data_IF_460237999284
#
_entry.id   IF_460237999284
#
_cell.length_a   1.000
_cell.length_b   1.000
_cell.length_c   1.000
_cell.angle_alpha   90.00
_cell.angle_beta   90.00
_cell.angle_gamma   90.00
#
_symmetry.space_group_name_H-M   'P 1'
#
loop_
_entity.id
_entity.type
_entity.pdbx_description
1 polymer ?
#
# COMPACT_ATOMS: atom_id res chain seq x y z
N UNK A 1 -54.10 -61.48 10.48
CA UNK A 1 -52.69 -61.31 10.75
C UNK A 1 -52.18 -60.61 9.73
N UNK A 2 -52.19 -59.20 9.73
CA UNK A 2 -51.41 -58.62 8.60
C UNK A 2 -51.40 -57.38 8.89
N UNK A 3 -49.99 -57.36 8.99
CA UNK A 3 -49.34 -56.08 9.59
C UNK A 3 -47.69 -55.88 8.69
N UNK A 4 -47.35 -56.39 8.21
CA UNK A 4 -45.69 -56.12 7.79
C UNK A 4 -45.83 -55.61 6.33
N UNK A 5 -46.81 -55.21 5.50
CA UNK A 5 -46.79 -54.58 3.82
C UNK A 5 -46.31 -53.23 4.11
N UNK A 6 -46.58 -52.33 5.39
CA UNK A 6 -46.84 -50.83 5.62
C UNK A 6 -45.60 -50.35 5.56
N UNK A 7 -44.13 -50.93 5.93
CA UNK A 7 -42.65 -50.02 6.67
C UNK A 7 -41.84 -49.62 5.33
N UNK A 8 -42.53 -50.64 4.37
CA UNK A 8 -41.44 -49.92 2.67
C UNK A 8 -42.10 -48.59 2.24
N UNK A 9 -43.49 -48.44 1.94
CA UNK A 9 -43.91 -47.87 1.19
C UNK A 9 -44.45 -46.69 1.81
N UNK A 10 -43.83 -46.62 3.20
CA UNK A 10 -43.94 -45.25 3.96
C UNK A 10 -42.79 -44.65 3.36
N UNK A 11 -41.26 -45.38 4.20
CA UNK A 11 -40.13 -44.80 4.02
C UNK A 11 -39.95 -44.21 2.52
N UNK A 12 -40.48 -45.11 1.40
CA UNK A 12 -40.13 -44.55 -0.21
C UNK A 12 -41.21 -43.09 -0.13
N UNK A 13 -42.26 -43.25 0.61
CA UNK A 13 -43.14 -41.70 0.85
C UNK A 13 -42.34 -40.64 1.58
N UNK A 14 -41.59 -40.63 2.29
CA UNK A 14 -41.29 -39.77 2.85
C UNK A 14 -39.76 -39.51 2.31
N UNK A 15 -38.87 -40.52 1.72
CA UNK A 15 -37.62 -39.74 0.75
C UNK A 15 -38.27 -39.40 -0.25
N UNK A 16 -39.50 -39.40 -0.95
CA UNK A 16 -39.76 -38.29 -2.28
C UNK A 16 -40.22 -37.65 -1.36
N UNK A 17 -41.22 -36.88 -0.47
CA UNK A 17 -41.31 -35.91 0.57
C UNK A 17 -40.05 -35.44 0.53
N UNK A 18 -39.14 -35.47 1.31
CA UNK A 18 -38.09 -34.79 1.71
C UNK A 18 -37.13 -34.26 0.19
N UNK A 19 -36.86 -35.02 -0.59
CA UNK A 19 -36.84 -34.80 -1.90
C UNK A 19 -37.80 -33.74 -2.50
N UNK A 20 -38.78 -33.68 -2.87
CA UNK A 20 -40.03 -32.12 -3.47
C UNK A 20 -39.57 -31.59 -2.47
N UNK A 21 -39.57 -31.18 -0.92
CA UNK A 21 -39.22 -30.02 0.32
C UNK A 21 -38.05 -29.57 -0.10
N UNK A 22 -36.60 -30.16 -0.32
CA UNK A 22 -35.47 -29.43 -0.73
C UNK A 22 -35.48 -28.97 -1.89
N UNK A 23 -35.88 -29.95 -3.04
CA UNK A 23 -35.89 -28.79 -4.08
C UNK A 23 -36.88 -27.68 -4.73
N UNK A 24 -38.05 -27.93 -3.72
CA UNK A 24 -38.78 -27.19 -3.95
C UNK A 24 -37.91 -25.37 -3.09
N UNK A 25 -37.40 -25.76 -1.37
CA UNK A 25 -36.62 -24.73 -1.04
C UNK A 25 -35.47 -24.15 -2.00
N UNK A 26 -34.65 -24.82 -3.10
CA UNK A 26 -33.70 -24.44 -3.55
C UNK A 26 -34.30 -23.26 -4.97
N UNK A 27 -35.82 -23.86 -5.01
CA UNK A 27 -36.07 -22.89 -6.42
C UNK A 27 -36.52 -21.49 -5.93
N UNK A 28 -37.09 -21.68 -4.46
CA UNK A 28 -37.29 -20.66 -3.85
C UNK A 28 -36.32 -19.24 -3.80
N UNK A 29 -35.05 -20.03 -3.60
CA UNK A 29 -33.90 -18.82 -3.34
C UNK A 29 -33.30 -18.36 -4.71
N UNK A 30 -33.67 -18.96 -5.62
CA UNK A 30 -32.87 -18.47 -7.27
C UNK A 30 -34.24 -17.14 -7.79
N UNK A 31 -35.07 -17.08 -7.11
CA UNK A 31 -36.20 -15.47 -7.78
C UNK A 31 -36.21 -15.13 -6.58
N UNK A 32 -35.38 -14.83 -5.57
CA UNK A 32 -35.78 -13.73 -4.18
C UNK A 32 -35.33 -12.45 -4.30
N UNK A 33 -33.93 -12.57 -5.40
CA UNK A 33 -32.93 -11.10 -5.46
C UNK A 33 -33.82 -9.90 -6.45
N UNK A 34 -34.48 -10.35 -7.21
CA UNK A 34 -34.60 -9.26 -8.43
C UNK A 34 -35.40 -8.16 -7.65
N UNK A 35 -36.68 -8.77 -6.77
CA UNK A 35 -38.16 -7.91 -6.50
C UNK A 35 -37.37 -6.58 -5.78
N UNK A 36 -36.21 -6.75 -5.24
CA UNK A 36 -35.76 -6.08 -3.64
C UNK A 36 -35.24 -4.89 -4.83
N UNK A 37 -34.49 -5.09 -5.87
CA UNK A 37 -34.04 -3.49 -6.49
C UNK A 37 -34.92 -2.75 -7.20
N UNK A 38 -35.83 -3.27 -7.44
CA UNK A 38 -37.22 -2.54 -8.14
C UNK A 38 -37.79 -1.26 -7.28
N UNK A 39 -37.61 -1.89 -5.96
CA UNK A 39 -38.00 -0.51 -4.90
C UNK A 39 -37.83 0.59 -4.52
N UNK A 40 -36.05 0.14 -4.57
CA UNK A 40 -35.73 1.62 -4.18
C UNK A 40 -34.79 2.42 -5.05
N UNK A 41 -34.94 2.06 -6.25
CA UNK A 41 -34.27 2.88 -7.53
C UNK A 41 -35.57 3.94 -8.03
N UNK A 42 -35.15 5.19 -7.20
CA UNK A 42 -37.07 6.17 -7.53
C UNK A 42 -35.91 6.01 -9.55
N UNK A 43 -37.28 6.35 -10.22
CA UNK A 43 -36.79 7.29 -11.66
C UNK A 43 -36.13 8.29 -11.28
N UNK A 44 -35.37 9.11 -11.93
CA UNK A 44 -34.68 10.04 -11.54
C UNK A 44 -36.06 10.68 -12.71
N UNK A 45 -36.71 12.15 -11.74
CA UNK A 45 -37.56 13.09 -12.74
C UNK A 45 -36.74 13.94 -13.45
N UNK A 46 -36.18 14.02 -14.64
CA UNK A 46 -36.05 14.49 -16.02
C UNK A 46 -34.70 14.29 -16.34
N UNK A 47 -33.96 14.31 -17.53
CA UNK A 47 -32.52 14.56 -17.90
C UNK A 47 -31.66 15.92 -17.19
N UNK A 48 -30.94 15.28 -15.93
CA UNK A 48 -30.29 16.42 -15.41
C UNK A 48 -29.17 16.98 -16.78
N UNK A 49 -29.64 18.01 -16.86
CA UNK A 49 -28.65 18.75 -17.69
C UNK A 49 -26.90 18.80 -17.45
N UNK A 50 -26.69 17.81 -18.33
CA UNK A 50 -24.99 17.77 -18.39
C UNK A 50 -24.06 19.31 -18.25
N UNK A 51 -23.95 20.02 -17.53
CA UNK A 51 -23.69 21.01 -17.19
C UNK A 51 -21.96 20.76 -17.74
N UNK A 52 -21.57 21.14 -18.79
CA UNK A 52 -20.35 20.88 -19.46
C UNK A 52 -18.98 21.29 -18.05
N UNK A 53 -18.15 20.34 -17.79
CA UNK A 53 -17.35 20.66 -16.48
C UNK A 53 -16.34 21.85 -17.44
N UNK A 54 -16.32 22.90 -16.67
CA UNK A 54 -15.35 23.40 -17.27
C UNK A 54 -14.17 23.46 -16.28
N UNK A 55 -13.20 22.67 -17.22
CA UNK A 55 -12.17 22.08 -16.93
C UNK A 55 -11.26 23.37 -17.37
N UNK A 56 -10.50 24.45 -16.24
CA UNK A 56 -9.90 25.14 -16.63
C UNK A 56 -8.48 24.91 -15.99
N UNK A 57 -7.38 24.71 -17.24
CA UNK A 57 -6.06 23.95 -16.98
C UNK A 57 -5.72 25.23 -15.61
N UNK A 58 -5.46 24.87 -14.85
CA UNK A 58 -4.67 25.42 -13.45
C UNK A 58 -2.98 25.57 -13.87
N UNK A 59 -2.87 26.62 -13.89
CA UNK A 59 -1.35 27.42 -14.35
C UNK A 59 -0.53 27.15 -13.33
N UNK A 60 0.45 25.81 -13.14
CA UNK A 60 1.33 25.90 -12.07
C UNK A 60 2.50 26.92 -12.69
N UNK A 61 3.33 27.68 -11.58
CA UNK A 61 4.41 28.63 -11.85
C UNK A 61 5.17 27.89 -11.54
N UNK A 62 6.14 28.15 -12.55
CA UNK A 62 7.05 27.51 -13.11
C UNK A 62 8.60 27.47 -12.08
N UNK A 63 9.01 26.22 -11.93
CA UNK A 63 9.98 25.94 -11.58
C UNK A 63 11.01 26.10 -10.23
N UNK A 64 11.12 27.19 -9.82
CA UNK A 64 12.09 27.67 -8.75
C UNK A 64 11.47 27.24 -7.25
N UNK A 65 9.92 27.44 -7.09
CA UNK A 65 10.05 27.24 -5.46
C UNK A 65 9.19 25.44 -6.16
N UNK A 66 9.22 24.99 -6.83
CA UNK A 66 9.08 23.72 -7.25
C UNK A 66 10.10 23.21 -6.66
N UNK A 67 11.52 23.57 -7.18
CA UNK A 67 12.52 22.28 -6.57
C UNK A 67 12.93 22.69 -5.14
N UNK A 68 12.34 23.98 -4.38
CA UNK A 68 12.68 23.67 -2.89
C UNK A 68 11.58 22.85 -2.30
N UNK A 69 10.10 22.78 -2.74
CA UNK A 69 9.51 21.87 -2.45
C UNK A 69 9.39 20.61 -2.71
N UNK A 70 10.33 20.39 -4.16
CA UNK A 70 10.31 18.91 -4.42
C UNK A 70 11.37 18.10 -3.22
N UNK A 71 12.48 18.94 -3.17
CA UNK A 71 13.76 18.41 -1.93
C UNK A 71 13.17 18.02 -0.72
N UNK A 72 11.95 19.38 -0.34
CA UNK A 72 11.43 18.82 0.75
C UNK A 72 10.81 18.06 1.28
N UNK A 73 10.03 17.30 0.03
CA UNK A 73 9.08 16.27 -0.30
C UNK A 73 10.01 14.76 -0.10
N UNK A 74 11.02 14.90 -1.53
CA UNK A 74 12.03 14.03 -0.98
C UNK A 74 12.83 13.76 0.32
N UNK A 75 12.74 14.55 1.24
CA UNK A 75 13.73 14.82 2.44
C UNK A 75 12.76 14.02 3.39
N UNK A 76 11.19 14.68 3.27
CA UNK A 76 10.14 13.89 4.30
C UNK A 76 9.98 13.16 3.83
N UNK A 77 9.89 11.76 2.42
CA UNK A 77 9.57 10.74 2.01
C UNK A 77 10.48 9.80 2.70
N UNK A 78 12.10 10.09 2.44
CA UNK A 78 13.11 9.44 2.88
C UNK A 78 13.27 9.14 4.49
N UNK A 79 12.69 10.66 5.36
CA UNK A 79 12.28 10.16 6.56
C UNK A 79 11.30 9.27 7.09
N UNK A 80 10.58 9.19 6.22
CA UNK A 80 9.24 8.08 6.52
C UNK A 80 9.66 6.61 6.54
N UNK A 81 10.33 6.27 5.10
CA UNK A 81 10.61 5.35 4.82
C UNK A 81 11.48 4.75 5.61
N UNK A 82 12.54 5.76 6.07
CA UNK A 82 13.30 5.29 6.80
C UNK A 82 13.00 4.74 8.31
N UNK A 83 12.52 5.83 8.49
CA UNK A 83 11.29 5.44 9.96
C UNK A 83 10.41 4.14 9.93
N UNK A 84 9.54 4.21 9.38
CA UNK A 84 8.98 2.66 8.71
C UNK A 84 10.05 1.63 8.28
N UNK A 85 10.82 1.71 7.92
CA UNK A 85 12.13 0.71 7.91
C UNK A 85 12.55 0.11 9.58
N UNK A 86 12.81 0.96 10.29
CA UNK A 86 13.32 0.56 11.56
C UNK A 86 12.32 0.28 12.47
N UNK A 87 11.17 0.20 12.04
CA UNK A 87 10.33 -0.69 12.88
C UNK A 87 9.70 -1.78 12.70
N UNK A 88 9.74 -2.36 10.79
CA UNK A 88 9.62 -3.43 10.31
C UNK A 88 11.20 -4.09 10.33
N UNK A 89 12.47 -3.62 10.86
CA UNK A 89 13.52 -4.14 10.99
C UNK A 89 13.56 -5.43 12.09
N UNK A 90 12.45 -6.27 11.97
CA UNK A 90 12.69 -7.46 12.83
C UNK A 90 12.72 -8.96 12.47
N UNK A 91 12.46 -9.85 13.13
CA UNK A 91 12.49 -11.59 12.55
C UNK A 91 11.03 -11.70 12.34
N UNK A 92 10.32 -10.85 12.96
CA UNK A 92 8.74 -11.14 13.32
C UNK A 92 7.62 -10.66 11.71
N UNK A 93 8.47 -9.34 11.48
CA UNK A 93 7.91 -8.52 10.69
C UNK A 93 8.15 -9.01 8.74
N UNK A 94 7.28 -8.26 8.02
CA UNK A 94 7.17 -8.50 6.81
C UNK A 94 8.35 -8.32 5.54
N UNK A 95 8.97 -9.39 5.35
CA UNK A 95 9.91 -8.97 4.47
C UNK A 95 9.70 -8.27 3.28
N UNK A 96 8.97 -8.24 2.58
CA UNK A 96 8.25 -7.18 1.21
C UNK A 96 8.41 -6.13 1.71
N UNK A 97 7.70 -5.86 3.32
CA UNK A 97 7.52 -3.96 3.68
C UNK A 97 9.13 -4.19 3.80
N UNK A 98 9.97 -4.56 4.58
CA UNK A 98 11.54 -4.30 4.46
C UNK A 98 12.62 -3.74 3.37
N UNK A 99 11.65 -4.58 2.14
CA UNK A 99 12.56 -5.08 0.77
C UNK A 99 12.24 -3.23 0.22
N UNK A 100 10.69 -2.79 0.79
CA UNK A 100 10.12 -1.66 -0.38
C UNK A 100 10.36 -0.49 0.76
N UNK A 101 10.33 -0.58 1.56
CA UNK A 101 10.64 0.87 2.91
C UNK A 101 12.59 0.79 2.17
N UNK A 102 13.39 0.07 2.26
CA UNK A 102 14.86 0.22 2.25
C UNK A 102 15.10 1.13 0.62
N UNK A 103 14.03 0.39 -0.49
CA UNK A 103 14.03 0.66 -1.67
C UNK A 103 13.60 1.92 -1.92
N UNK A 104 12.38 2.54 -1.39
CA UNK A 104 12.38 3.81 -1.73
C UNK A 104 12.79 4.78 -0.58
N UNK A 105 13.06 4.51 0.13
CA UNK A 105 14.66 5.21 1.54
C UNK A 105 15.50 5.96 0.55
N UNK A 106 16.22 4.59 -0.42
CA UNK A 106 17.56 5.00 -0.81
C UNK A 106 16.98 5.63 -2.43
N UNK A 107 15.77 5.75 -2.79
CA UNK A 107 15.40 6.15 -4.05
C UNK A 107 15.33 7.50 -3.98
N UNK A 108 14.54 8.10 -2.42
CA UNK A 108 14.21 9.10 -2.56
C UNK A 108 15.91 10.18 -2.02
N UNK A 109 16.40 9.43 -1.22
CA UNK A 109 18.25 10.21 -1.16
C UNK A 109 18.77 10.16 -2.82
N UNK A 110 19.14 9.17 -3.83
CA UNK A 110 19.47 9.51 -5.10
C UNK A 110 18.43 11.19 -5.65
N UNK A 111 17.13 10.58 -5.47
CA UNK A 111 16.30 12.18 -6.05
C UNK A 111 17.29 13.39 -5.30
N UNK A 112 16.91 13.09 -3.90
CA UNK A 112 17.52 14.72 -2.94
C UNK A 112 19.02 14.85 -4.11
N UNK A 113 19.71 14.15 -3.66
CA UNK A 113 21.09 14.27 -4.60
C UNK A 113 21.28 14.72 -6.15
N UNK A 114 20.12 14.99 -6.62
CA UNK A 114 20.08 14.95 -8.26
C UNK A 114 19.46 16.87 -8.51
N UNK A 115 18.96 16.97 -6.79
CA UNK A 115 18.50 18.37 -6.83
C UNK A 115 20.08 19.38 -6.39
N UNK A 116 21.39 18.66 -5.78
CA UNK A 116 21.95 19.45 -4.75
C UNK A 116 22.80 19.98 -5.77
N UNK A 117 23.89 21.01 -5.57
CA UNK A 117 25.05 21.12 -6.20
C UNK A 117 25.94 19.98 -5.74
N UNK A 118 27.17 20.38 -6.99
CA UNK A 118 27.95 19.25 -6.81
C UNK A 118 28.99 18.88 -6.13
N UNK A 119 29.13 19.87 -5.40
CA UNK A 119 30.23 19.72 -3.97
C UNK A 119 28.90 19.42 -2.75
N UNK A 120 27.46 19.61 -1.90
CA UNK A 120 26.92 18.48 -1.39
C UNK A 120 26.01 17.72 -2.53
N UNK A 121 26.16 17.04 -3.24
CA UNK A 121 26.01 16.09 -3.78
C UNK A 121 26.92 15.00 -3.78
N UNK A 122 28.23 15.56 -4.21
CA UNK A 122 29.38 14.50 -3.45
C UNK A 122 29.47 14.59 -1.56
N UNK A 123 29.02 15.28 -0.80
CA UNK A 123 29.05 14.90 0.43
C UNK A 123 27.95 13.78 0.98
N UNK A 124 26.84 13.45 0.04
CA UNK A 124 25.53 13.05 0.01
C UNK A 124 26.11 11.23 0.03
N UNK A 125 26.73 11.37 -1.19
CA UNK A 125 27.08 9.95 -1.90
C UNK A 125 27.58 8.65 -0.58
N UNK A 126 28.73 9.19 0.18
CA UNK A 126 29.09 8.44 1.34
C UNK A 126 27.83 8.06 2.09
N UNK A 127 26.70 8.18 2.56
CA UNK A 127 25.35 7.82 2.84
C UNK A 127 24.86 7.31 1.84
N UNK A 128 24.31 7.50 0.41
CA UNK A 128 24.08 6.69 -0.56
C UNK A 128 24.48 5.41 -0.53
N UNK A 129 25.52 5.64 -0.61
CA UNK A 129 26.78 3.75 -0.51
C UNK A 129 26.15 3.01 0.48
N UNK A 130 25.98 3.91 1.99
CA UNK A 130 25.35 2.97 2.89
C UNK A 130 24.29 2.99 3.20
N UNK A 131 23.28 3.53 2.54
CA UNK A 131 22.15 2.75 2.14
C UNK A 131 21.99 1.84 1.00
N UNK A 132 22.55 1.78 -0.24
CA UNK A 132 22.97 1.12 -1.25
C UNK A 132 23.19 -0.60 -0.44
N UNK A 133 24.07 -0.52 0.88
CA UNK A 133 24.53 -1.95 1.26
C UNK A 133 23.53 -2.05 1.93
N UNK A 134 22.86 -1.26 2.78
CA UNK A 134 21.86 -1.58 3.68
C UNK A 134 20.65 -2.84 3.25
N UNK A 135 19.94 -1.66 1.63
CA UNK A 135 19.04 -2.44 1.14
C UNK A 135 19.68 -3.67 0.37
N UNK A 136 21.10 -4.23 -0.11
CA UNK A 136 21.56 -5.18 -0.49
C UNK A 136 21.76 -6.11 0.31
N UNK A 137 21.60 -5.80 1.54
CA UNK A 137 21.93 -6.72 2.77
C UNK A 137 20.32 -7.02 3.01
N UNK A 138 19.23 -6.51 2.77
CA UNK A 138 18.01 -7.04 3.03
C UNK A 138 17.42 -7.59 1.82
N UNK A 139 17.87 -7.33 0.43
CA UNK A 139 17.30 -7.99 -0.66
C UNK A 139 17.90 -9.47 -0.15
N UNK A 140 18.96 -9.81 0.04
CA UNK A 140 19.60 -10.99 0.12
C UNK A 140 19.31 -12.00 0.95
N UNK A 141 18.06 -11.22 1.80
CA UNK A 141 16.87 -12.22 2.68
C UNK A 141 17.40 -13.30 3.71
N UNK A 142 18.54 -13.48 4.46
CA UNK A 142 19.03 -14.43 4.97
C UNK A 142 19.41 -13.12 6.61
N UNK A 143 18.28 -12.35 6.87
CA UNK A 143 18.86 -11.91 8.31
C UNK A 143 18.66 -12.58 9.12
N UNK A 144 19.49 -12.77 10.13
CA UNK A 144 19.16 -13.37 12.19
C UNK A 144 18.77 -12.00 12.98
N UNK A 145 19.01 -12.41 14.18
CA UNK A 145 18.80 -10.65 14.99
C UNK A 145 19.92 -9.81 15.24
N UNK A 146 21.26 -10.58 15.24
CA UNK A 146 22.04 -9.66 14.76
C UNK A 146 22.43 -8.90 13.33
N UNK A 147 22.24 -9.43 12.27
CA UNK A 147 21.70 -8.70 11.30
C UNK A 147 20.74 -7.07 10.77
N UNK A 148 19.54 -7.56 11.79
CA UNK A 148 18.65 -6.93 12.11
C UNK A 148 19.64 -5.90 13.41
N UNK A 149 19.85 -6.36 14.49
CA UNK A 149 20.81 -5.17 15.42
C UNK A 149 21.59 -4.20 14.22
N UNK A 150 22.16 -4.57 13.64
CA UNK A 150 23.22 -4.12 12.88
C UNK A 150 22.83 -3.53 11.76
N UNK A 151 21.57 -3.51 11.34
CA UNK A 151 20.99 -2.33 10.30
C UNK A 151 20.60 -1.50 10.89
N UNK A 152 20.08 -1.75 12.28
CA UNK A 152 19.18 -0.67 12.84
C UNK A 152 20.23 0.31 13.23
N UNK A 153 21.01 -0.05 13.80
CA UNK A 153 22.23 0.96 14.48
C UNK A 153 22.85 1.76 12.87
N UNK A 154 22.91 1.18 12.26
CA UNK A 154 23.36 1.66 10.80
C UNK A 154 22.48 2.64 10.67
N UNK A 155 21.19 2.00 10.02
CA UNK A 155 20.40 3.36 9.61
C UNK A 155 20.18 4.74 10.99
N UNK A 156 19.91 4.25 11.96
CA UNK A 156 19.63 5.10 12.75
C UNK A 156 21.29 6.61 12.61
N UNK A 157 22.71 5.95 12.51
CA UNK A 157 23.79 6.47 12.74
C UNK A 157 24.09 7.46 10.96
N UNK A 158 23.36 6.54 10.25
CA UNK A 158 23.15 7.45 8.87
C UNK A 158 22.07 8.52 9.10
N UNK A 159 20.85 7.84 9.03
CA UNK A 159 19.92 9.04 10.12
C UNK A 159 19.97 10.39 10.23
N UNK A 160 20.58 10.03 11.35
CA UNK A 160 21.53 10.93 12.19
C UNK A 160 22.50 12.29 11.55
N UNK A 161 22.87 11.79 10.45
CA UNK A 161 24.26 12.48 9.62
C UNK A 161 23.49 12.75 8.32
N UNK A 162 22.37 12.31 8.06
CA UNK A 162 21.57 12.90 6.55
C UNK A 162 21.08 14.55 7.75
N UNK A 163 19.95 14.29 8.76
CA UNK A 163 19.17 15.05 9.16
C UNK A 163 20.10 16.32 9.24
N UNK A 164 21.72 16.05 10.02
CA UNK A 164 22.38 17.17 10.26
C UNK A 164 22.98 18.11 9.40
N UNK A 165 23.30 17.84 8.39
CA UNK A 165 23.83 17.67 6.84
C UNK A 165 22.68 18.10 5.86
N UNK A 166 22.24 17.91 6.05
CA UNK A 166 20.99 17.51 4.16
C UNK A 166 19.90 18.18 5.22
N UNK A 167 18.95 18.76 6.02
CA UNK A 167 18.11 19.57 6.50
C UNK A 167 18.10 20.28 5.72
N UNK A 168 16.92 20.87 4.90
CA UNK A 168 16.86 21.85 3.46
C UNK A 168 17.09 23.07 4.30
N UNK A 169 17.35 23.37 5.68
CA UNK A 169 17.16 24.76 6.12
C UNK A 169 19.04 25.26 5.86
N UNK A 170 19.52 23.68 5.80
CA UNK A 170 21.03 23.53 5.38
C UNK A 170 21.71 23.84 4.29
N UNK A 171 21.12 23.36 2.91
CA UNK A 171 21.28 23.01 1.62
C UNK A 171 20.64 24.72 0.84
N UNK A 172 19.51 24.94 1.66
CA UNK A 172 18.62 25.46 0.52
C UNK A 172 19.10 26.58 -0.68
N UNK A 173 20.53 27.20 -0.21
CA UNK A 173 21.78 27.83 -0.65
C UNK A 173 22.21 26.71 -1.99
N UNK A 174 21.94 25.37 -1.92
CA UNK A 174 23.16 24.80 -2.78
C UNK A 174 22.32 23.73 -3.34
N UNK A 175 20.76 24.12 -4.16
CA UNK A 175 20.44 23.73 -4.67
C UNK A 175 20.51 24.19 -5.77
N UNK A 176 20.73 22.97 -7.41
CA UNK A 176 21.36 23.75 -8.58
C UNK A 176 19.64 24.41 -9.32
#
# INVERSE_FOLDING_TARGET
MKTQLNAAKIKHRWTQIIGVSVSCSFLFTLIGCAAFVRKFTRKPKGEPKKEEPVIQPEVYPEAAAAKDELYKDYFTFWEGWSAELMEFLNEKANFKKQRECAYEALDSLMKMRGLLNEEKAKGLEPLINEWTTIKDIIFAGRLNSADHQYLKNKIERTKGRVRRNFAYSRIKKDLK
#
